data_IF_770177091420
#
_entry.id   IF_770177091420
#
_cell.length_a   1.000
_cell.length_b   1.000
_cell.length_c   1.000
_cell.angle_alpha   90.00
_cell.angle_beta   90.00
_cell.angle_gamma   90.00
#
_symmetry.space_group_name_H-M   'P 1'
#
loop_
_entity.id
_entity.type
_entity.pdbx_description
1 polymer ?
#
# COMPACT_ATOMS: atom_id res chain seq x y z
N UNK A 1 -29.45 -63.44 -26.85
CA UNK A 1 -28.54 -63.52 -25.96
C UNK A 1 -27.50 -61.96 -26.16
N UNK A 2 -28.32 -60.58 -26.22
CA UNK A 2 -27.29 -59.42 -26.61
C UNK A 2 -26.97 -58.41 -25.63
N UNK A 3 -27.21 -58.80 -24.58
CA UNK A 3 -27.31 -58.11 -23.25
C UNK A 3 -25.66 -58.17 -22.30
N UNK A 4 -24.82 -59.31 -22.77
CA UNK A 4 -23.32 -59.61 -22.27
C UNK A 4 -22.30 -59.20 -22.61
N UNK A 5 -22.77 -58.87 -24.14
CA UNK A 5 -22.03 -58.36 -25.02
C UNK A 5 -21.56 -56.70 -25.13
N UNK A 6 -22.72 -56.12 -24.78
CA UNK A 6 -22.36 -54.94 -24.61
C UNK A 6 -21.84 -54.26 -22.94
N UNK A 7 -21.76 -55.26 -22.01
CA UNK A 7 -20.49 -55.51 -20.60
C UNK A 7 -19.14 -55.74 -20.75
N UNK A 8 -19.52 -56.63 -21.77
CA UNK A 8 -17.35 -57.03 -21.96
C UNK A 8 -16.80 -55.93 -22.81
N UNK A 9 -17.47 -54.82 -23.60
CA UNK A 9 -17.00 -54.41 -24.53
C UNK A 9 -16.45 -52.87 -23.90
N UNK A 10 -17.19 -52.66 -22.86
CA UNK A 10 -16.76 -51.19 -21.99
C UNK A 10 -15.72 -51.73 -20.82
N UNK A 11 -15.45 -53.37 -20.45
CA UNK A 11 -14.46 -53.19 -19.59
C UNK A 11 -13.11 -53.26 -20.29
N UNK A 12 -13.26 -53.52 -21.89
CA UNK A 12 -12.11 -53.71 -22.29
C UNK A 12 -11.28 -52.10 -22.62
N UNK A 13 -12.52 -51.39 -22.59
CA UNK A 13 -11.81 -49.78 -22.80
C UNK A 13 -11.26 -49.18 -21.50
N UNK A 14 -11.20 -49.65 -20.30
CA UNK A 14 -10.47 -48.98 -19.50
C UNK A 14 -9.52 -49.71 -18.76
N UNK A 15 -8.56 -49.96 -19.51
CA UNK A 15 -7.43 -50.55 -19.35
C UNK A 15 -6.06 -50.17 -20.19
N UNK A 16 -6.82 -48.77 -20.77
CA UNK A 16 -5.77 -48.21 -21.81
C UNK A 16 -5.25 -46.99 -21.41
N UNK A 17 -5.62 -46.83 -20.14
CA UNK A 17 -4.99 -45.92 -19.44
C UNK A 17 -3.39 -45.76 -18.72
N UNK A 18 -2.17 -45.62 -19.37
CA UNK A 18 -1.23 -45.48 -18.60
C UNK A 18 -1.17 -44.57 -17.37
N UNK A 19 -1.44 -44.36 -16.64
CA UNK A 19 -1.76 -43.58 -15.38
C UNK A 19 -0.20 -43.55 -14.71
N UNK A 20 0.75 -43.00 -15.52
CA UNK A 20 1.95 -42.29 -14.81
C UNK A 20 2.15 -42.15 -13.38
N UNK A 21 2.05 -42.92 -11.95
CA UNK A 21 1.93 -42.34 -11.02
C UNK A 21 3.79 -42.52 -10.03
N UNK A 22 4.20 -42.16 -11.40
CA UNK A 22 5.97 -42.01 -11.15
C UNK A 22 6.23 -41.21 -10.79
N UNK A 23 6.57 -41.30 -9.40
CA UNK A 23 7.31 -40.22 -8.96
C UNK A 23 7.14 -38.65 -8.85
N UNK A 24 6.12 -37.91 -8.04
CA UNK A 24 6.70 -36.76 -7.80
C UNK A 24 7.56 -36.81 -6.34
N UNK A 25 9.02 -36.64 -6.96
CA UNK A 25 9.96 -36.16 -5.74
C UNK A 25 9.40 -35.04 -5.37
N UNK A 26 8.95 -34.27 -4.11
CA UNK A 26 9.07 -33.64 -3.84
C UNK A 26 10.39 -32.27 -3.82
N UNK A 27 10.29 -31.11 -4.80
CA UNK A 27 11.57 -30.73 -4.49
C UNK A 27 11.76 -30.07 -3.37
N UNK A 28 12.70 -30.61 -2.64
CA UNK A 28 13.32 -30.11 -1.34
C UNK A 28 13.54 -28.28 -1.64
N UNK A 29 12.31 -27.30 -1.30
CA UNK A 29 12.51 -25.91 -1.72
C UNK A 29 13.33 -24.80 -0.43
N UNK A 30 14.71 -24.83 -1.22
CA UNK A 30 15.73 -23.90 -0.92
C UNK A 30 14.68 -22.59 -0.26
N UNK A 31 15.12 -21.89 1.32
CA UNK A 31 14.55 -21.60 1.28
C UNK A 31 15.47 -19.85 0.83
N UNK A 32 14.86 -19.45 -0.24
CA UNK A 32 15.82 -18.07 -0.65
C UNK A 32 15.31 -17.09 0.58
N UNK A 33 16.40 -16.30 0.63
CA UNK A 33 15.68 -15.33 1.77
C UNK A 33 14.56 -14.63 1.77
N UNK A 34 14.18 -14.69 3.15
CA UNK A 34 12.71 -14.21 3.32
C UNK A 34 12.94 -12.49 2.71
N UNK A 35 12.93 -11.84 1.81
CA UNK A 35 12.65 -10.93 1.29
C UNK A 35 11.20 -10.24 1.92
N UNK A 36 10.71 -9.37 2.00
CA UNK A 36 9.73 -8.40 2.84
C UNK A 36 8.33 -9.41 2.24
N UNK A 37 7.67 -10.35 2.13
CA UNK A 37 6.64 -10.61 1.67
C UNK A 37 5.73 -9.63 1.25
N UNK A 38 5.33 -8.72 -0.16
CA UNK A 38 4.54 -8.14 -0.67
C UNK A 38 3.36 -8.84 -0.65
N UNK A 39 2.48 -8.64 0.50
CA UNK A 39 1.03 -9.55 0.46
C UNK A 39 0.19 -8.45 -0.50
N UNK A 40 -0.65 -9.23 -1.51
CA UNK A 40 -1.83 -8.47 -1.79
C UNK A 40 -3.50 -8.55 -1.08
N UNK A 41 -3.60 -7.30 -0.79
CA UNK A 41 -4.51 -7.00 0.22
C UNK A 41 -5.91 -6.94 0.02
N UNK A 42 -6.06 -6.17 -0.97
CA UNK A 42 -7.49 -6.01 -1.97
C UNK A 42 -7.24 -5.57 -3.34
N UNK A 43 -8.04 -5.05 -3.62
CA UNK A 43 -9.06 -4.14 -4.89
C UNK A 43 -9.58 -2.84 -4.58
N UNK A 44 -8.96 -1.94 -5.47
CA UNK A 44 -9.79 -0.70 -5.47
C UNK A 44 -11.33 -0.61 -6.01
N UNK A 45 -12.22 -0.59 -5.07
CA UNK A 45 -13.59 -0.60 -5.54
C UNK A 45 -14.24 0.43 -5.39
N UNK A 46 -13.99 1.77 -4.73
CA UNK A 46 -14.39 2.82 -5.71
C UNK A 46 -13.28 3.82 -4.96
N UNK A 47 -13.68 5.23 -5.97
CA UNK A 47 -12.81 6.52 -5.54
C UNK A 47 -13.71 7.88 -5.05
N UNK A 48 -13.49 8.64 -4.06
CA UNK A 48 -14.31 9.51 -3.92
C UNK A 48 -12.89 10.47 -4.00
N UNK A 49 -13.54 11.03 -5.39
CA UNK A 49 -12.64 12.53 -5.90
C UNK A 49 -12.78 13.36 -5.63
N UNK A 50 -13.66 13.83 -4.29
CA UNK A 50 -14.17 14.66 -3.57
C UNK A 50 -13.29 15.25 -2.11
N UNK A 51 -12.90 13.93 -1.66
CA UNK A 51 -12.41 13.84 0.02
C UNK A 51 -10.84 12.98 -0.12
N UNK A 52 -10.63 12.59 -1.41
CA UNK A 52 -9.20 12.17 -1.74
C UNK A 52 -8.93 10.75 -1.12
N UNK A 53 -10.23 9.87 -1.18
CA UNK A 53 -9.92 8.76 -0.13
C UNK A 53 -10.53 7.74 -1.40
N UNK A 54 -10.15 6.43 -0.98
CA UNK A 54 -10.41 5.52 -2.20
C UNK A 54 -11.02 3.77 -0.62
N UNK A 55 -11.78 3.07 -1.32
CA UNK A 55 -12.34 2.00 -1.07
C UNK A 55 -11.78 1.11 -1.57
N UNK A 56 -11.09 0.48 -0.41
CA UNK A 56 -10.45 -1.25 -0.70
C UNK A 56 -11.20 -2.27 -0.62
N UNK A 57 -11.75 -3.42 -1.63
CA UNK A 57 -12.57 -4.68 -1.15
C UNK A 57 -11.11 -5.41 -1.13
N UNK A 58 -10.99 -6.22 0.35
CA UNK A 58 -10.31 -6.86 1.11
C UNK A 58 -10.81 -8.31 0.25
N UNK A 59 -9.84 -8.87 0.01
CA UNK A 59 -10.01 -10.44 -0.29
C UNK A 59 -10.56 -11.42 0.56
N UNK A 60 -9.74 -10.99 1.85
CA UNK A 60 -10.20 -11.79 3.23
C UNK A 60 -10.06 -11.07 4.34
N UNK A 61 -9.07 -11.99 5.26
CA UNK A 61 -8.55 -11.21 6.37
C UNK A 61 -7.71 -9.51 6.33
N UNK A 62 -8.69 -8.51 6.84
CA UNK A 62 -7.62 -7.39 6.67
C UNK A 62 -6.78 -7.36 7.73
N UNK A 63 -5.32 -7.55 7.68
CA UNK A 63 -4.30 -7.78 8.51
C UNK A 63 -3.13 -6.55 8.53
N UNK A 64 -4.21 -5.28 7.68
CA UNK A 64 -3.24 -4.13 7.53
C UNK A 64 -3.29 -3.22 8.37
N UNK A 65 -2.36 -2.44 9.07
CA UNK A 65 -2.01 -1.94 10.89
C UNK A 65 -2.98 -0.62 10.29
N UNK A 66 -3.06 -0.17 10.77
CA UNK A 66 -3.75 1.77 11.04
C UNK A 66 -2.45 2.70 10.61
N UNK A 67 -2.71 3.49 9.70
CA UNK A 67 -1.32 4.44 9.49
C UNK A 67 -0.50 3.81 8.39
N UNK A 68 -0.55 2.55 7.85
CA UNK A 68 0.06 1.62 7.26
C UNK A 68 0.76 1.99 5.22
N UNK A 69 1.51 2.48 5.15
CA UNK A 69 1.61 2.80 3.53
C UNK A 69 0.94 1.57 2.66
N UNK A 70 0.31 1.72 1.61
CA UNK A 70 -0.30 0.82 0.66
C UNK A 70 0.28 1.48 -0.19
N UNK A 71 0.68 0.47 -1.36
CA UNK A 71 1.12 0.56 -2.74
C UNK A 71 -0.11 -0.06 -3.82
N UNK A 72 -0.89 0.92 -4.95
CA UNK A 72 -1.42 0.17 -5.85
C UNK A 72 -0.72 0.04 -6.79
N UNK A 73 -0.63 -1.44 -7.25
CA UNK A 73 -0.12 -1.91 -8.90
C UNK A 73 -1.17 -1.83 -9.49
N UNK A 74 -1.52 -0.86 -10.74
CA UNK A 74 -2.09 -0.60 -12.02
C UNK A 74 -1.14 -0.81 -13.13
N UNK A 75 -1.89 -1.76 -14.02
CA UNK A 75 -1.14 -2.13 -15.32
C UNK A 75 0.78 -2.06 -15.44
N UNK A 76 1.12 -1.24 -16.63
CA UNK A 76 2.78 -1.67 -16.73
C UNK A 76 3.05 -0.89 -16.14
N UNK A 77 2.80 0.10 -15.42
CA UNK A 77 3.34 1.37 -14.74
C UNK A 77 3.08 2.52 -13.93
N UNK A 78 1.83 1.72 -13.37
CA UNK A 78 1.02 2.86 -12.79
C UNK A 78 1.16 2.76 -11.21
N UNK A 79 1.79 3.31 -10.60
CA UNK A 79 1.67 3.00 -9.14
C UNK A 79 1.66 4.10 -8.46
N UNK A 80 0.38 4.39 -7.53
CA UNK A 80 -0.35 5.31 -6.31
C UNK A 80 0.07 5.14 -4.94
N UNK A 81 0.29 5.84 -4.14
CA UNK A 81 0.78 5.62 -2.68
C UNK A 81 -0.52 5.69 -1.95
N UNK A 82 -1.08 4.91 -0.93
CA UNK A 82 -2.22 5.25 -0.11
C UNK A 82 -1.81 5.14 1.10
N UNK A 83 -2.63 5.72 2.10
CA UNK A 83 -1.97 5.37 3.29
C UNK A 83 -3.97 4.83 3.95
N UNK A 84 -3.48 3.37 4.82
CA UNK A 84 -4.60 3.09 5.49
C UNK A 84 -5.12 4.09 6.81
N UNK A 85 -6.39 4.30 6.97
CA UNK A 85 -7.33 5.15 7.53
C UNK A 85 -7.41 4.56 8.64
N UNK A 86 -7.61 3.00 8.51
CA UNK A 86 -8.26 1.97 9.90
C UNK A 86 -9.75 1.76 9.87
N UNK A 87 -10.42 2.78 9.37
CA UNK A 87 -11.91 2.29 8.94
C UNK A 87 -12.10 1.23 8.40
N UNK A 88 -12.91 0.57 8.68
CA UNK A 88 -12.96 -0.62 7.80
C UNK A 88 -14.89 -0.81 8.16
N UNK A 89 -15.04 -1.46 6.99
CA UNK A 89 -16.77 -1.78 6.89
C UNK A 89 -17.39 -3.03 6.41
N UNK A 90 -17.17 -4.07 7.00
CA UNK A 90 -17.32 -5.43 6.39
C UNK A 90 -15.76 -5.77 5.81
N UNK A 91 -16.10 -5.46 4.56
CA UNK A 91 -14.72 -6.41 3.29
C UNK A 91 -14.31 -5.08 2.97
N UNK A 92 -14.68 -3.58 3.35
CA UNK A 92 -14.57 -2.66 2.42
C UNK A 92 -13.52 -1.71 3.23
N UNK A 93 -12.38 -1.24 3.45
CA UNK A 93 -11.45 -0.98 4.09
C UNK A 93 -11.35 0.64 3.15
N UNK A 94 -11.60 1.72 4.33
CA UNK A 94 -10.52 3.20 3.27
C UNK A 94 -9.61 3.25 3.70
N UNK A 95 -8.76 4.13 2.74
CA UNK A 95 -7.02 4.57 2.58
C UNK A 95 -7.52 6.19 1.84
N UNK A 96 -6.34 6.67 2.42
CA UNK A 96 -6.28 8.01 1.92
C UNK A 96 -5.27 8.32 0.50
N UNK A 97 -5.67 8.85 -0.29
CA UNK A 97 -4.79 8.80 -1.54
C UNK A 97 -3.08 9.91 -0.83
N UNK A 98 -2.39 9.56 -1.28
CA UNK A 98 -1.04 10.13 -0.44
C UNK A 98 -0.24 10.68 -1.51
N UNK A 99 -0.34 9.97 -2.58
CA UNK A 99 0.24 10.35 -4.34
C UNK A 99 -0.10 9.60 -5.09
N UNK A 100 0.01 9.86 -6.40
CA UNK A 100 -0.38 9.02 -7.78
C UNK A 100 -2.34 9.19 -8.17
N UNK A 101 -2.75 8.49 -8.86
CA UNK A 101 -4.06 8.36 -9.38
C UNK A 101 -4.69 6.70 -9.49
N UNK A 102 -5.13 6.42 -8.55
CA UNK A 102 -5.14 4.90 -8.45
C UNK A 102 -6.27 4.93 -9.08
N UNK A 103 -6.98 3.74 -9.92
CA UNK A 103 -8.09 3.74 -10.84
C UNK A 103 -9.28 2.96 -10.07
N UNK A 104 -10.11 2.37 -10.48
CA UNK A 104 -10.99 1.16 -9.69
C UNK A 104 -10.42 0.14 -10.86
N UNK A 105 -10.49 -0.73 -9.11
CA UNK A 105 -10.03 -2.29 -10.47
C UNK A 105 -8.69 -2.77 -9.63
N UNK A 106 -7.67 -1.47 -9.22
CA UNK A 106 -6.15 -1.74 -9.15
C UNK A 106 -6.18 -2.95 -7.57
N UNK A 107 -4.94 -3.51 -7.92
CA UNK A 107 -4.79 -4.20 -6.83
C UNK A 107 -3.77 -2.95 -5.80
N UNK A 108 -4.12 -3.79 -4.69
CA UNK A 108 -3.62 -3.21 -3.59
C UNK A 108 -2.69 -4.00 -2.66
N UNK A 109 -1.22 -3.48 -2.57
CA UNK A 109 -0.34 -4.63 -2.03
C UNK A 109 0.23 -3.74 -0.63
N UNK A 110 0.44 -4.68 0.37
CA UNK A 110 1.10 -4.41 1.69
C UNK A 110 2.70 -5.19 1.47
N UNK A 111 3.31 -3.94 1.90
CA UNK A 111 4.59 -4.13 2.66
C UNK A 111 5.18 -3.94 3.70
N UNK A 112 5.23 -5.07 4.38
CA UNK A 112 5.27 -4.78 6.04
C UNK A 112 6.66 -4.06 5.75
N UNK A 113 6.77 -2.94 7.04
CA UNK A 113 8.21 -2.15 6.73
C UNK A 113 8.83 -3.51 7.31
N UNK A 114 10.34 -3.48 6.79
CA UNK A 114 10.90 -4.63 7.72
C UNK A 114 11.88 -3.66 8.57
N UNK A 115 11.39 -4.09 10.00
CA UNK A 115 12.24 -3.72 10.91
C UNK A 115 13.67 -3.97 10.79
N UNK A 116 14.66 -3.31 10.36
CA UNK A 116 15.82 -3.20 10.53
C UNK A 116 16.07 -2.69 12.13
N UNK A 117 15.91 -4.00 12.70
CA UNK A 117 16.82 -4.13 13.99
C UNK A 117 18.37 -4.93 13.82
N UNK A 118 18.57 -3.66 13.83
CA UNK A 118 20.04 -3.02 13.25
C UNK A 118 20.20 -2.14 14.98
N UNK A 119 20.57 -2.40 16.03
CA UNK A 119 20.85 -1.19 16.74
C UNK A 119 21.81 -0.29 16.33
N UNK A 120 21.02 0.56 15.91
CA UNK A 120 21.92 2.01 15.55
C UNK A 120 23.02 2.49 17.01
N UNK A 121 23.73 2.47 16.67
CA UNK A 121 24.62 3.01 17.88
C UNK A 121 24.55 4.68 17.29
N UNK A 122 24.22 5.63 18.74
CA UNK A 122 24.21 6.75 18.07
C UNK A 122 25.40 7.33 17.57
N UNK A 123 24.70 8.18 16.22
CA UNK A 123 25.88 9.37 15.80
C UNK A 123 24.78 10.17 15.64
N UNK A 124 25.36 11.32 16.51
CA UNK A 124 25.15 12.73 17.01
C UNK A 124 24.43 13.63 16.62
N UNK A 125 23.09 13.92 17.14
CA UNK A 125 22.22 15.29 16.72
C UNK A 125 23.13 16.37 15.86
N UNK A 126 22.28 17.17 15.00
CA UNK A 126 22.60 18.04 15.27
C UNK A 126 21.24 18.55 15.53
N UNK A 127 20.92 19.22 16.35
CA UNK A 127 19.56 20.04 17.11
C UNK A 127 18.91 20.25 15.83
N UNK A 128 17.36 19.29 16.11
CA UNK A 128 16.25 20.17 16.77
C UNK A 128 16.15 21.42 16.45
N UNK A 129 14.85 21.21 15.23
CA UNK A 129 13.75 22.70 15.26
C UNK A 129 12.79 22.33 15.16
N UNK A 130 11.62 22.18 16.12
CA UNK A 130 10.50 21.79 16.00
C UNK A 130 8.93 22.78 15.95
N UNK A 131 8.26 22.35 15.36
CA UNK A 131 6.86 23.29 15.35
C UNK A 131 6.25 23.76 13.75
N UNK A 132 5.73 23.14 13.36
CA UNK A 132 3.89 23.84 12.79
C UNK A 132 3.37 24.69 13.88
N UNK A 133 2.19 25.58 13.34
CA UNK A 133 1.70 25.52 11.68
C UNK A 133 1.06 26.83 11.44
N UNK A 134 0.06 27.43 10.30
CA UNK A 134 -0.96 28.34 10.47
C UNK A 134 -0.78 30.08 10.26
N UNK A 135 -1.42 30.59 9.10
CA UNK A 135 -1.87 31.47 9.21
C UNK A 135 -1.63 32.84 9.01
N UNK A 136 -1.77 33.05 7.28
CA UNK A 136 -2.90 34.20 6.80
C UNK A 136 -2.28 35.41 7.18
N UNK A 137 -2.58 36.74 6.31
CA UNK A 137 -3.21 37.90 6.35
C UNK A 137 -2.25 38.88 6.60
N UNK A 138 -1.56 39.69 5.58
CA UNK A 138 -0.88 41.08 5.97
C UNK A 138 -2.43 42.05 5.84
N UNK A 139 -1.97 43.87 5.71
CA UNK A 139 -1.27 44.51 7.10
C UNK A 139 -1.60 45.29 7.71
N UNK A 140 -0.31 46.00 8.15
CA UNK A 140 -0.28 47.55 8.60
C UNK A 140 0.75 48.32 8.94
N UNK A 141 1.09 48.97 8.33
CA UNK A 141 2.27 49.81 8.90
C UNK A 141 1.27 50.99 9.66
N UNK A 142 2.07 50.94 11.13
CA UNK A 142 1.98 51.80 12.04
C UNK A 142 3.18 52.32 12.88
N UNK A 143 3.84 53.21 12.80
CA UNK A 143 4.27 54.21 14.10
C UNK A 143 5.32 53.41 15.20
N UNK A 144 6.82 54.63 15.18
CA UNK A 144 6.62 55.40 16.03
C UNK A 144 8.32 54.20 16.25
N UNK A 145 9.27 54.98 16.53
CA UNK A 145 9.60 56.93 16.76
C UNK A 145 10.75 57.38 16.24
N UNK A 146 11.68 57.90 16.29
CA UNK A 146 12.61 59.49 17.33
C UNK A 146 13.78 58.88 16.79
N UNK A 147 14.81 60.25 16.15
CA UNK A 147 15.56 60.48 16.63
C UNK A 147 15.30 62.09 16.00
N UNK A 148 15.50 62.65 17.47
CA UNK A 148 15.90 64.35 17.36
C UNK A 148 17.18 64.66 17.09
N UNK A 149 17.58 65.90 16.92
CA UNK A 149 18.14 67.14 16.86
C UNK A 149 19.76 67.38 16.33
N UNK A 150 20.07 68.29 15.50
CA UNK A 150 20.63 69.02 15.14
C UNK A 150 20.17 69.86 14.69
N UNK A 151 19.75 71.02 14.87
CA UNK A 151 20.86 72.35 15.13
C UNK A 151 21.58 72.51 13.90
N UNK A 152 21.80 73.45 13.04
CA UNK A 152 21.47 74.85 13.05
C UNK A 152 21.33 75.51 11.24
N UNK A 153 20.73 76.01 11.09
CA UNK A 153 21.15 78.04 10.83
C UNK A 153 21.78 77.66 9.28
N UNK A 154 21.43 78.70 8.53
CA UNK A 154 22.26 79.97 8.17
C UNK A 154 21.70 80.24 6.27
N UNK A 155 20.92 81.53 6.11
CA UNK A 155 21.24 82.11 4.62
C UNK A 155 19.95 81.70 4.31
#
# INVERSE_FOLDING_TARGET
>A
MNRTLGFLLLATAATLLPGCSLFHEKPKKEEKPKEPATKLVGRVASISGDKKFVLIQSYGNWEVPTGAILATRAGENRVSNLRCSGEKLGQFAAADIQGGMPEVGDGVLYTPPVEETTPVKPVPEPADDKKKPVENIPPAPSTTFFRPCGTTQTA
#
